data_IF_728204785863
#
_entry.id   IF_728204785863
#
_cell.length_a   1.000
_cell.length_b   1.000
_cell.length_c   1.000
_cell.angle_alpha   90.00
_cell.angle_beta   90.00
_cell.angle_gamma   90.00
#
_symmetry.space_group_name_H-M   'P 1'
#
loop_
_entity.id
_entity.type
_entity.pdbx_description
1 polymer ?
#
# COMPACT_ATOMS: atom_id res chain seq x y z
N UNK A 1 -17.87 11.92 -12.27
CA UNK A 1 -19.16 12.78 -11.75
C UNK A 1 -20.46 11.96 -12.48
N UNK A 2 -20.41 11.92 -14.12
CA UNK A 2 -21.44 11.68 -15.10
C UNK A 2 -22.33 10.08 -14.66
N UNK A 3 -21.17 9.39 -14.25
CA UNK A 3 -21.34 7.90 -14.15
C UNK A 3 -22.00 7.59 -12.84
N UNK A 4 -22.22 8.63 -11.50
CA UNK A 4 -22.67 7.90 -10.51
C UNK A 4 -23.97 8.77 -10.50
N UNK A 5 -23.82 10.34 -10.70
CA UNK A 5 -25.25 10.72 -11.42
C UNK A 5 -26.31 9.29 -12.07
N UNK A 6 -25.70 9.40 -13.14
CA UNK A 6 -25.99 7.95 -14.03
C UNK A 6 -26.98 6.85 -13.35
N UNK A 7 -25.75 6.11 -12.39
CA UNK A 7 -26.34 5.27 -11.50
C UNK A 7 -27.99 5.63 -10.35
N UNK A 8 -26.90 6.73 -10.23
CA UNK A 8 -28.19 7.41 -8.91
C UNK A 8 -29.51 7.13 -9.61
N UNK A 9 -29.41 8.27 -10.83
CA UNK A 9 -31.02 8.49 -11.88
C UNK A 9 -31.79 6.50 -11.77
N UNK A 10 -30.62 5.98 -12.24
CA UNK A 10 -31.40 4.64 -12.56
C UNK A 10 -31.67 3.83 -11.38
N UNK A 11 -31.46 4.01 -10.21
CA UNK A 11 -31.61 3.05 -9.00
C UNK A 11 -32.55 4.12 -8.89
N UNK A 12 -33.09 5.28 -8.40
CA UNK A 12 -34.86 5.88 -8.22
C UNK A 12 -35.61 5.40 -9.17
N UNK A 13 -34.95 5.20 -10.75
CA UNK A 13 -36.33 5.22 -11.66
C UNK A 13 -36.66 3.62 -11.46
N UNK A 14 -35.73 2.78 -11.22
CA UNK A 14 -36.29 1.33 -10.84
C UNK A 14 -36.95 1.13 -9.75
N UNK A 15 -36.66 1.70 -8.73
CA UNK A 15 -37.27 1.94 -7.08
C UNK A 15 -38.95 2.28 -7.71
N UNK A 16 -38.85 3.60 -8.01
CA UNK A 16 -40.45 3.80 -8.79
C UNK A 16 -41.15 3.02 -9.92
N UNK A 17 -40.77 1.97 -10.56
CA UNK A 17 -41.03 0.92 -11.52
C UNK A 17 -41.64 -0.10 -10.64
N UNK A 18 -40.32 -0.80 -9.19
CA UNK A 18 -40.93 -1.63 -8.29
C UNK A 18 -42.00 -1.32 -7.82
N UNK A 19 -42.00 -0.09 -6.82
CA UNK A 19 -43.25 0.70 -5.76
C UNK A 19 -44.25 0.77 -7.00
N UNK A 20 -44.76 0.89 -7.99
CA UNK A 20 -46.08 0.99 -9.13
C UNK A 20 -46.13 0.06 -9.42
N UNK A 21 -45.28 -0.97 -9.34
CA UNK A 21 -46.05 -2.61 -9.77
C UNK A 21 -46.24 -2.82 -8.96
N UNK A 22 -45.96 -2.98 -7.64
CA UNK A 22 -46.53 -3.24 -6.37
C UNK A 22 -47.71 -2.66 -6.09
N UNK A 23 -48.08 -1.50 -6.23
CA UNK A 23 -49.13 -1.13 -6.09
C UNK A 23 -50.51 -1.43 -6.91
N UNK A 24 -49.64 -1.77 -8.21
CA UNK A 24 -50.98 -2.29 -9.19
C UNK A 24 -51.24 -3.92 -9.14
N UNK A 25 -50.13 -4.70 -8.02
CA UNK A 25 -50.70 -6.36 -7.97
C UNK A 25 -51.11 -6.10 -7.08
N UNK A 26 -51.23 -5.47 -5.32
CA UNK A 26 -51.56 -5.77 -4.60
C UNK A 26 -53.02 -4.72 -4.46
N UNK A 27 -53.91 -4.36 -5.04
CA UNK A 27 -54.84 -3.03 -4.78
C UNK A 27 -55.48 -2.93 -3.62
N UNK A 28 -56.02 -4.09 -2.88
CA UNK A 28 -56.65 -4.28 -1.15
C UNK A 28 -55.72 -3.69 -0.18
N UNK A 29 -54.45 -2.73 -0.51
CA UNK A 29 -53.02 -2.60 0.40
C UNK A 29 -53.00 -1.23 -0.21
N UNK A 30 -53.39 -0.39 -0.23
CA UNK A 30 -53.50 0.82 -1.14
C UNK A 30 -51.94 1.71 -0.49
N UNK A 31 -52.07 1.55 1.35
CA UNK A 31 -50.86 1.96 2.11
C UNK A 31 -49.79 1.00 1.96
N UNK A 32 -49.39 0.26 1.55
CA UNK A 32 -48.23 -0.51 1.16
C UNK A 32 -47.40 0.22 0.50
N UNK A 33 -47.49 0.51 -0.39
CA UNK A 33 -46.73 1.28 -1.97
C UNK A 33 -45.95 2.68 -0.98
N UNK A 34 -46.65 3.70 -0.18
CA UNK A 34 -46.18 4.83 0.21
C UNK A 34 -45.72 4.08 1.50
N UNK A 35 -46.05 3.45 2.25
CA UNK A 35 -45.43 3.08 3.70
C UNK A 35 -44.06 2.69 3.16
N UNK A 36 -43.85 1.64 2.35
CA UNK A 36 -42.69 1.15 1.64
C UNK A 36 -41.60 2.03 1.10
N UNK A 37 -42.57 2.81 0.14
CA UNK A 37 -41.21 3.85 0.17
C UNK A 37 -40.86 5.38 0.61
N UNK A 38 -41.59 5.45 2.21
CA UNK A 38 -41.00 5.88 2.79
C UNK A 38 -40.24 5.69 4.07
N UNK A 39 -40.32 4.01 4.11
CA UNK A 39 -39.23 3.51 5.22
C UNK A 39 -37.91 3.73 3.84
N UNK A 40 -38.02 3.28 2.50
CA UNK A 40 -37.14 3.12 1.73
C UNK A 40 -36.00 4.61 1.57
N UNK A 41 -37.11 5.44 1.74
CA UNK A 41 -36.36 7.15 1.65
C UNK A 41 -35.94 7.36 2.93
N UNK A 42 -36.24 7.19 4.38
CA UNK A 42 -35.61 7.10 5.57
C UNK A 42 -34.61 6.53 5.61
N UNK A 43 -34.20 5.00 5.16
CA UNK A 43 -33.33 4.08 5.01
C UNK A 43 -32.02 5.12 4.39
N UNK A 44 -32.15 5.66 2.88
CA UNK A 44 -31.69 6.31 2.14
C UNK A 44 -31.22 7.19 2.84
N UNK A 45 -31.76 7.94 3.46
CA UNK A 45 -31.13 8.84 4.16
C UNK A 45 -30.48 9.49 5.43
N UNK A 46 -31.18 7.88 5.98
CA UNK A 46 -30.03 7.03 7.40
C UNK A 46 -28.91 6.67 7.02
N UNK A 47 -28.75 6.22 5.78
CA UNK A 47 -27.17 5.74 5.05
C UNK A 47 -26.86 6.98 4.71
N UNK A 48 -26.98 7.54 4.06
CA UNK A 48 -26.44 9.23 3.39
C UNK A 48 -26.13 9.61 4.45
N UNK A 49 -26.59 9.92 5.50
CA UNK A 49 -26.39 10.60 6.48
C UNK A 49 -24.37 9.69 7.30
N UNK A 50 -24.89 8.30 7.48
CA UNK A 50 -23.75 7.63 7.85
C UNK A 50 -22.58 7.20 6.91
N UNK A 51 -22.77 7.73 5.42
CA UNK A 51 -22.27 8.00 4.57
C UNK A 51 -21.27 9.13 3.95
N UNK A 52 -21.98 10.21 5.02
CA UNK A 52 -21.37 10.92 3.90
C UNK A 52 -20.03 11.80 4.27
N UNK A 53 -19.71 11.25 5.63
CA UNK A 53 -18.41 11.46 5.80
C UNK A 53 -17.24 10.45 4.68
N UNK A 54 -17.38 9.12 4.58
CA UNK A 54 -17.18 8.39 3.53
C UNK A 54 -16.94 8.87 2.19
N UNK A 55 -17.95 9.99 1.77
CA UNK A 55 -17.93 10.19 0.55
C UNK A 55 -17.38 11.58 0.29
N UNK A 56 -16.80 11.98 1.21
CA UNK A 56 -16.19 13.43 1.45
C UNK A 56 -14.84 12.77 0.67
N UNK A 57 -14.38 14.44 -0.13
CA UNK A 57 -12.75 13.72 -0.52
C UNK A 57 -12.08 15.19 0.20
N UNK A 58 -12.74 15.76 1.65
CA UNK A 58 -12.14 16.65 2.26
C UNK A 58 -10.82 16.09 3.12
N UNK A 59 -11.19 14.48 3.68
CA UNK A 59 -10.56 14.05 4.50
C UNK A 59 -9.35 12.98 4.12
N UNK A 60 -9.08 13.25 2.41
CA UNK A 60 -7.96 12.82 1.71
C UNK A 60 -6.62 13.08 1.56
N UNK A 61 -6.64 14.56 2.48
CA UNK A 61 -5.31 14.59 2.43
C UNK A 61 -4.62 14.50 3.06
N UNK A 62 -4.79 13.64 4.34
CA UNK A 62 -3.24 12.40 4.74
C UNK A 62 -2.60 11.54 3.50
N UNK A 63 -3.96 11.00 3.02
CA UNK A 63 -3.81 9.80 1.89
C UNK A 63 -2.72 10.11 0.78
N UNK A 64 -2.97 11.85 0.43
CA UNK A 64 -2.24 12.73 -0.55
C UNK A 64 -1.04 12.82 0.25
N UNK A 65 -1.23 13.45 1.19
CA UNK A 65 0.06 14.08 1.81
C UNK A 65 1.21 11.98 1.52
N UNK A 66 0.83 10.93 1.59
CA UNK A 66 1.58 9.85 2.29
C UNK A 66 1.98 9.63 0.67
N UNK A 67 0.95 9.45 -0.26
CA UNK A 67 1.08 9.05 -1.43
C UNK A 67 2.15 10.14 -2.52
N UNK A 68 1.98 11.00 -2.02
CA UNK A 68 3.27 12.61 -2.55
C UNK A 68 4.62 11.93 -1.93
N UNK A 69 4.43 11.71 -0.53
CA UNK A 69 5.89 10.94 -0.10
C UNK A 69 6.91 10.09 -0.82
N UNK A 70 5.71 8.75 -1.28
CA UNK A 70 6.05 7.71 -2.33
C UNK A 70 6.55 8.07 -3.42
N UNK A 71 6.07 8.77 -4.19
CA UNK A 71 5.85 9.47 -5.62
C UNK A 71 7.38 10.45 -5.78
N UNK A 72 7.00 11.55 -4.89
CA UNK A 72 7.86 12.97 -5.10
C UNK A 72 9.29 12.60 -4.39
N UNK A 73 9.55 11.37 -3.46
CA UNK A 73 11.01 11.87 -3.06
C UNK A 73 11.45 10.74 -3.76
N UNK A 74 11.23 10.11 -4.80
CA UNK A 74 12.49 9.26 -5.52
C UNK A 74 13.31 10.09 -6.58
N UNK A 75 14.65 9.03 -6.56
CA UNK A 75 15.41 10.04 -7.47
C UNK A 75 15.03 9.68 -9.19
N UNK A 76 15.49 10.46 -9.66
CA UNK A 76 14.94 10.73 -10.99
C UNK A 76 15.38 9.31 -11.79
N UNK A 77 15.08 8.93 -12.77
CA UNK A 77 15.36 7.76 -13.33
C UNK A 77 15.30 6.50 -12.51
N UNK A 78 14.16 6.23 -11.10
CA UNK A 78 14.28 5.29 -10.48
C UNK A 78 13.43 4.29 -11.08
N UNK A 79 13.82 2.94 -10.79
CA UNK A 79 12.80 1.51 -10.86
C UNK A 79 12.14 1.36 -9.63
N UNK A 80 10.89 1.37 -9.13
CA UNK A 80 10.39 1.18 -7.80
C UNK A 80 9.56 -0.30 -8.54
N UNK A 81 9.85 -1.67 -7.26
CA UNK A 81 9.42 -2.65 -7.75
C UNK A 81 8.23 -3.22 -6.77
N UNK A 82 7.09 -2.94 -6.91
CA UNK A 82 6.05 -2.48 -6.02
C UNK A 82 4.89 -3.84 -5.91
N UNK A 83 4.59 -4.56 -4.55
CA UNK A 83 3.73 -5.45 -4.08
C UNK A 83 2.79 -5.47 -4.12
N UNK A 84 2.21 -4.15 -3.54
CA UNK A 84 1.08 -3.60 -2.69
C UNK A 84 -0.08 -3.15 -3.80
N UNK A 85 -1.10 -3.99 -3.71
CA UNK A 85 -2.01 -3.26 -5.21
C UNK A 85 -2.19 -1.88 -4.54
N UNK A 86 -2.56 -1.46 -3.58
CA UNK A 86 -3.18 -0.23 -3.39
C UNK A 86 -2.37 0.98 -3.65
N UNK A 87 -0.69 0.53 -3.55
CA UNK A 87 0.40 1.58 -4.21
C UNK A 87 0.22 1.40 -5.75
N UNK A 88 0.09 0.38 -5.96
CA UNK A 88 0.39 0.65 -7.61
C UNK A 88 -0.79 0.87 -8.15
N UNK A 89 -1.64 1.03 -7.49
CA UNK A 89 -3.58 1.74 -8.45
C UNK A 89 -2.86 3.46 -8.10
N UNK A 90 -2.65 3.46 -6.89
CA UNK A 90 -2.79 5.34 -6.40
C UNK A 90 -1.09 5.74 -6.97
N UNK A 91 -0.28 4.94 -7.50
CA UNK A 91 0.25 5.69 -8.37
C UNK A 91 0.30 5.87 -9.51
N UNK A 92 -0.59 4.75 -10.20
CA UNK A 92 -1.11 4.52 -11.93
C UNK A 92 -2.35 5.71 -11.64
N UNK A 93 -2.99 5.94 -11.04
CA UNK A 93 -4.07 6.89 -11.23
C UNK A 93 -3.33 8.34 -10.91
N UNK A 94 -2.22 8.63 -10.25
CA UNK A 94 -1.22 9.87 -10.29
C UNK A 94 -0.96 10.34 -11.53
N UNK A 95 0.12 9.07 -12.13
CA UNK A 95 0.28 9.56 -13.49
C UNK A 95 -0.51 9.26 -14.49
N UNK A 96 -1.54 8.55 -14.45
CA UNK A 96 -3.03 9.15 -15.55
C UNK A 96 -3.91 10.46 -15.46
N UNK A 97 -3.64 10.51 -14.50
CA UNK A 97 -4.67 11.85 -14.28
C UNK A 97 -3.56 13.01 -14.54
N UNK A 98 -2.62 13.16 -13.97
CA UNK A 98 -1.53 14.15 -13.58
C UNK A 98 -0.13 14.03 -14.20
N UNK A 99 0.68 12.93 -14.88
CA UNK A 99 1.52 12.92 -15.66
C UNK A 99 2.47 13.15 -14.63
N UNK A 100 2.77 12.87 -13.17
CA UNK A 100 3.29 13.39 -12.08
C UNK A 100 4.61 13.13 -12.02
N UNK A 101 5.43 11.95 -12.22
CA UNK A 101 6.37 11.40 -12.40
C UNK A 101 6.58 10.60 -13.56
N UNK A 102 6.70 10.35 -14.80
CA UNK A 102 7.16 10.10 -15.70
C UNK A 102 8.48 9.65 -16.24
N UNK A 103 9.22 10.03 -15.50
CA UNK A 103 10.97 9.33 -15.67
C UNK A 103 10.72 8.51 -14.52
N UNK A 104 9.82 8.15 -13.95
CA UNK A 104 10.11 6.72 -12.38
C UNK A 104 9.35 5.74 -12.69
N UNK A 105 9.77 4.40 -13.45
CA UNK A 105 9.36 3.21 -13.89
C UNK A 105 8.75 2.20 -12.38
N UNK A 106 7.46 2.28 -12.41
CA UNK A 106 6.98 1.17 -11.56
C UNK A 106 6.47 0.21 -12.35
N UNK A 107 7.03 -1.13 -11.40
CA UNK A 107 6.64 -2.56 -11.79
C UNK A 107 5.82 -2.86 -10.69
N UNK A 108 4.93 -3.37 -11.13
CA UNK A 108 3.12 -3.93 -10.33
C UNK A 108 4.03 -5.39 -10.39
N UNK A 109 4.52 -6.14 -9.32
CA UNK A 109 4.96 -7.36 -8.96
C UNK A 109 3.87 -8.05 -9.10
N UNK A 110 2.49 -8.43 -8.52
CA UNK A 110 1.47 -8.96 -8.50
C UNK A 110 0.59 -9.19 -9.78
N UNK A 111 0.77 -8.02 -10.81
CA UNK A 111 0.04 -7.68 -12.29
C UNK A 111 1.11 -8.03 -13.50
N UNK A 112 2.61 -8.73 -13.36
CA UNK A 112 2.91 -8.76 -14.53
C UNK A 112 2.81 -10.16 -15.16
N UNK A 113 1.78 -10.82 -14.41
CA UNK A 113 0.86 -11.96 -15.19
C UNK A 113 -0.13 -11.77 -16.01
N UNK A 114 -0.18 -10.20 -16.12
CA UNK A 114 -1.44 -9.74 -17.44
C UNK A 114 -0.53 -9.57 -18.43
N UNK A 115 -1.25 -9.77 -19.49
CA UNK A 115 -0.84 -9.80 -20.60
C UNK A 115 -0.19 -8.92 -21.23
N UNK A 116 0.87 -8.72 -21.80
CA UNK A 116 1.27 -8.06 -22.85
C UNK A 116 1.91 -7.02 -22.16
N UNK A 117 1.72 -6.74 -20.24
CA UNK A 117 2.96 -5.68 -19.34
C UNK A 117 3.91 -6.05 -19.44
N UNK A 118 4.64 -7.36 -19.15
CA UNK A 118 6.30 -7.72 -19.53
C UNK A 118 6.47 -7.24 -20.93
N UNK A 119 5.97 -7.63 -21.70
CA UNK A 119 6.72 -6.97 -23.31
C UNK A 119 6.72 -5.48 -23.28
N UNK A 120 5.46 -4.62 -22.81
CA UNK A 120 5.48 -3.16 -22.69
C UNK A 120 7.16 -2.61 -22.09
N UNK A 121 7.40 -3.47 -21.27
CA UNK A 121 7.84 -2.95 -19.73
C UNK A 121 9.69 -3.18 -20.53
N UNK A 122 9.76 -4.35 -21.60
CA UNK A 122 10.70 -4.57 -21.89
C UNK A 122 11.05 -3.74 -23.56
N UNK A 123 9.53 -3.56 -23.53
CA UNK A 123 10.12 -2.77 -25.21
C UNK A 123 10.85 -1.21 -25.03
N UNK A 124 9.98 -0.87 -23.63
CA UNK A 124 10.16 0.36 -23.54
C UNK A 124 11.37 0.72 -22.33
N UNK A 125 11.92 -0.36 -21.86
CA UNK A 125 12.69 -0.52 -20.83
C UNK A 125 13.98 -1.93 -20.81
N UNK A 126 14.63 -2.15 -22.19
CA UNK A 126 15.25 -3.06 -22.10
C UNK A 126 15.95 -3.75 -21.16
N UNK A 127 16.75 -3.09 -20.44
CA UNK A 127 17.50 -3.21 -18.96
C UNK A 127 16.82 -4.05 -17.90
N UNK A 128 15.49 -3.63 -18.11
CA UNK A 128 14.76 -4.51 -16.74
C UNK A 128 14.58 -6.12 -17.76
N UNK A 129 14.60 -6.28 -18.92
CA UNK A 129 14.60 -7.98 -19.64
C UNK A 129 14.96 -9.13 -18.77
N UNK A 130 16.58 -9.18 -17.90
CA UNK A 130 16.76 -10.41 -17.23
C UNK A 130 16.05 -10.43 -15.85
N UNK A 131 15.82 -9.48 -15.12
CA UNK A 131 14.97 -9.17 -14.00
C UNK A 131 13.30 -9.67 -14.08
N UNK A 132 12.97 -9.19 -15.38
CA UNK A 132 11.56 -9.65 -15.24
C UNK A 132 11.55 -11.24 -16.15
N UNK A 133 12.48 -11.37 -16.80
CA UNK A 133 12.42 -12.75 -17.12
C UNK A 133 12.62 -13.91 -16.11
N UNK A 134 13.86 -13.50 -14.89
CA UNK A 134 13.84 -14.37 -13.73
C UNK A 134 12.19 -14.23 -13.04
N UNK A 135 12.03 -13.25 -12.65
CA UNK A 135 10.42 -13.14 -11.79
C UNK A 135 9.44 -13.75 -12.80
N UNK A 136 9.01 -13.87 -13.65
CA UNK A 136 7.82 -14.16 -14.74
C UNK A 136 8.52 -15.69 -14.61
N UNK A 137 9.51 -16.17 -14.38
CA UNK A 137 10.23 -18.36 -14.67
C UNK A 137 10.01 -18.74 -13.09
N UNK A 138 10.62 -17.61 -11.97
CA UNK A 138 10.94 -18.27 -10.73
C UNK A 138 9.81 -17.69 -9.54
N UNK A 139 9.18 -16.76 -9.92
CA UNK A 139 8.28 -16.00 -9.17
C UNK A 139 8.55 -15.09 -8.16
N UNK A 140 10.18 -15.35 -7.89
CA UNK A 140 11.01 -13.93 -6.90
C UNK A 140 11.85 -13.65 -7.62
N UNK A 141 11.85 -12.30 -6.93
CA UNK A 141 13.26 -11.40 -7.22
C UNK A 141 14.38 -11.91 -7.56
N UNK A 142 15.28 -12.46 -8.41
CA UNK A 142 16.78 -12.26 -8.53
C UNK A 142 17.46 -11.54 -8.06
N UNK A 143 18.29 -11.64 -7.02
CA UNK A 143 19.48 -10.89 -5.93
C UNK A 143 20.49 -10.64 -7.35
N UNK A 144 21.12 -11.71 -8.15
CA UNK A 144 22.12 -10.76 -9.06
C UNK A 144 21.65 -9.96 -10.25
N UNK A 145 20.11 -10.10 -10.52
CA UNK A 145 19.80 -9.20 -11.47
C UNK A 145 19.26 -7.90 -11.01
N UNK A 146 19.16 -7.71 -9.60
CA UNK A 146 18.15 -6.82 -9.07
C UNK A 146 19.86 -5.84 -8.45
N UNK A 147 20.87 -6.18 -8.43
CA UNK A 147 22.49 -6.08 -8.17
C UNK A 147 22.98 -5.22 -9.54
N UNK A 148 22.64 -5.98 -10.88
CA UNK A 148 23.09 -5.69 -12.00
C UNK A 148 21.74 -4.64 -12.29
N UNK A 149 20.81 -4.14 -12.36
CA UNK A 149 19.72 -3.02 -12.26
C UNK A 149 20.53 -1.90 -11.54
N UNK A 150 20.57 -2.48 -9.98
CA UNK A 150 20.98 -1.37 -9.47
C UNK A 150 22.30 -0.08 -9.74
N UNK A 151 23.08 -1.01 -10.40
CA UNK A 151 24.46 -0.76 -10.70
C UNK A 151 23.83 0.76 -12.04
N UNK A 152 23.10 0.36 -12.66
CA UNK A 152 23.03 1.08 -13.98
C UNK A 152 21.47 2.28 -13.67
N UNK A 153 20.99 2.09 -12.83
CA UNK A 153 20.44 3.42 -12.28
C UNK A 153 19.93 2.61 -10.72
N UNK A 154 19.34 3.67 -10.06
CA UNK A 154 18.32 3.94 -8.40
C UNK A 154 17.55 2.64 -9.06
N UNK A 155 17.28 1.66 -7.77
CA UNK A 155 16.15 0.58 -7.68
C UNK A 155 15.40 0.45 -6.34
N UNK A 156 14.47 0.77 -6.06
CA UNK A 156 13.69 0.36 -5.04
C UNK A 156 12.68 -0.58 -5.11
N UNK A 157 12.79 -1.17 -4.09
CA UNK A 157 11.70 -2.23 -3.36
C UNK A 157 11.19 -1.77 -2.16
N UNK A 158 9.81 -2.40 -2.82
CA UNK A 158 8.41 -2.17 -1.79
C UNK A 158 8.69 -3.47 -1.26
N UNK A 159 8.81 -3.03 0.73
CA UNK A 159 9.07 -4.08 1.40
C UNK A 159 7.39 -4.70 1.61
N UNK A 160 7.69 -6.11 1.88
CA UNK A 160 6.63 -7.16 2.12
C UNK A 160 6.78 -7.99 2.40
N UNK A 161 5.93 -9.42 2.75
CA UNK A 161 6.17 -10.53 3.24
C UNK A 161 6.88 -11.35 2.15
N UNK A 162 7.12 -11.13 0.60
CA UNK A 162 7.77 -11.85 -0.12
C UNK A 162 8.97 -11.16 -0.60
N UNK A 163 9.36 -10.25 0.30
CA UNK A 163 11.10 -10.36 -0.19
C UNK A 163 11.56 -10.89 0.83
N UNK A 164 12.21 -11.65 0.16
CA UNK A 164 13.67 -13.19 1.13
C UNK A 164 14.34 -12.12 1.95
N UNK A 165 15.53 -13.32 2.33
CA UNK A 165 16.30 -12.79 3.52
C UNK A 165 17.40 -12.27 2.64
N UNK A 166 17.69 -12.99 1.71
CA UNK A 166 19.02 -12.74 0.60
C UNK A 166 18.75 -11.32 -0.06
N UNK A 167 17.45 -11.08 -0.27
CA UNK A 167 17.56 -9.96 -0.83
C UNK A 167 17.54 -8.70 0.12
N UNK A 168 17.05 -8.89 1.48
CA UNK A 168 17.01 -8.11 2.68
C UNK A 168 18.90 -7.41 2.70
N UNK A 169 19.73 -8.38 3.03
CA UNK A 169 20.90 -7.83 2.84
C UNK A 169 21.56 -7.24 1.84
N UNK A 170 20.94 -6.95 1.15
CA UNK A 170 21.11 -5.87 0.15
C UNK A 170 20.32 -4.69 -0.19
N UNK A 171 19.61 -4.34 1.12
CA UNK A 171 18.25 -3.57 1.05
C UNK A 171 18.58 -2.44 2.37
N UNK A 172 18.91 -1.41 1.78
CA UNK A 172 18.43 -0.33 3.20
C UNK A 172 17.25 0.40 3.13
N UNK A 173 16.64 1.11 4.35
CA UNK A 173 15.55 1.42 4.02
C UNK A 173 16.01 2.83 3.44
N UNK A 174 15.51 3.85 2.52
CA UNK A 174 15.48 5.03 1.54
C UNK A 174 13.94 5.54 1.47
N UNK A 175 14.11 6.91 1.66
CA UNK A 175 12.32 7.22 1.29
C UNK A 175 11.56 5.95 2.22
N UNK A 176 10.51 6.08 1.65
CA UNK A 176 9.92 5.19 1.90
C UNK A 176 9.21 3.77 1.53
N UNK A 177 10.33 3.39 0.79
CA UNK A 177 10.78 2.17 0.21
C UNK A 177 12.25 2.09 0.78
N UNK A 178 12.85 0.69 -0.20
CA UNK A 178 14.22 0.56 0.30
C UNK A 178 15.27 0.42 -0.93
N UNK A 179 15.89 0.75 -1.23
CA UNK A 179 17.03 1.06 -2.00
C UNK A 179 18.33 -0.09 -2.06
N UNK A 180 17.94 -0.69 -3.33
CA UNK A 180 18.57 -2.09 -3.40
C UNK A 180 20.34 -1.39 -3.53
N UNK A 181 20.87 -1.95 -2.82
CA UNK A 181 22.34 -1.66 -3.13
C UNK A 181 23.39 -2.78 -4.34
N UNK A 182 24.24 -2.09 -4.83
CA UNK A 182 25.25 -2.70 -5.69
C UNK A 182 25.97 -3.90 -5.00
N UNK A 183 26.20 -4.15 -4.03
CA UNK A 183 26.78 -5.12 -3.33
C UNK A 183 26.00 -5.32 -2.16
N UNK A 184 26.10 -6.13 -1.19
CA UNK A 184 25.67 -6.54 0.21
C UNK A 184 25.96 -5.10 1.33
N UNK A 185 24.96 -5.07 1.90
CA UNK A 185 24.94 -4.32 3.33
C UNK A 185 26.11 -4.21 4.27
N UNK A 186 26.32 -3.23 4.38
CA UNK A 186 27.74 -2.82 5.28
C UNK A 186 26.76 -1.96 6.97
N UNK A 187 27.41 -2.24 7.73
CA UNK A 187 27.19 -1.58 9.16
C UNK A 187 26.94 -0.23 9.04
N UNK A 188 28.01 0.56 8.45
CA UNK A 188 27.85 1.74 7.60
C UNK A 188 26.31 2.15 7.03
N UNK A 189 25.99 1.21 5.95
CA UNK A 189 25.04 1.60 5.51
C UNK A 189 24.23 1.68 6.24
N UNK A 190 23.56 0.52 6.68
CA UNK A 190 22.12 0.19 7.56
C UNK A 190 22.39 1.29 9.24
N UNK A 191 23.12 2.03 9.46
CA UNK A 191 23.19 2.66 10.42
C UNK A 191 23.14 4.10 10.19
N UNK A 192 23.60 4.36 9.03
CA UNK A 192 23.05 5.97 7.94
C UNK A 192 21.52 6.04 7.54
N UNK A 193 20.98 4.39 7.04
CA UNK A 193 19.40 4.21 6.18
C UNK A 193 18.71 4.71 7.77
N UNK A 194 19.01 3.73 9.24
CA UNK A 194 18.08 3.86 10.13
C UNK A 194 18.30 5.08 10.71
N UNK A 195 19.10 5.84 10.56
CA UNK A 195 18.67 7.19 10.89
C UNK A 195 18.20 7.64 10.41
N UNK A 196 18.17 8.09 8.98
CA UNK A 196 17.39 8.57 7.83
C UNK A 196 16.04 8.58 8.14
N UNK A 197 15.88 6.89 7.95
CA UNK A 197 14.41 6.88 8.22
C UNK A 197 13.68 7.27 9.21
N UNK A 198 14.14 6.57 10.81
CA UNK A 198 13.39 7.35 11.59
C UNK A 198 13.07 9.20 11.77
N UNK A 199 14.08 9.80 11.04
CA UNK A 199 13.92 11.37 10.85
C UNK A 199 12.49 11.11 9.89
N UNK A 200 12.52 10.57 8.48
CA UNK A 200 11.88 10.44 7.77
C UNK A 200 10.13 10.17 8.27
N UNK A 201 9.93 9.24 8.99
CA UNK A 201 8.78 8.90 9.86
C UNK A 201 8.22 9.86 10.33
N UNK A 202 9.21 10.60 11.45
CA UNK A 202 9.03 11.45 12.40
C UNK A 202 7.78 13.00 11.29
N UNK A 203 9.07 12.84 10.21
CA UNK A 203 8.63 14.18 9.51
C UNK A 203 6.95 14.04 8.77
N UNK A 204 6.57 12.95 8.68
CA UNK A 204 6.17 12.30 7.66
C UNK A 204 4.64 12.15 8.87
N UNK A 205 4.95 11.64 9.74
CA UNK A 205 3.96 11.84 10.73
C UNK A 205 3.44 12.99 11.59
N UNK A 206 4.02 14.01 11.17
CA UNK A 206 4.20 15.49 11.51
C UNK A 206 3.25 16.11 10.56
N UNK A 207 3.45 15.67 9.15
CA UNK A 207 2.74 16.35 7.96
C UNK A 207 1.23 15.97 7.30
N UNK A 208 0.90 14.71 8.22
CA UNK A 208 -0.27 13.96 8.37
C UNK A 208 -1.06 14.24 9.45
N UNK A 209 -0.54 14.59 10.26
CA UNK A 209 -0.95 15.15 11.51
C UNK A 209 -2.12 14.02 12.51
N UNK A 210 -3.30 14.66 13.24
CA UNK A 210 -4.29 13.90 14.06
C UNK A 210 -4.84 14.61 13.74
N UNK A 211 -6.79 14.24 14.39
CA UNK A 211 -6.59 12.52 13.55
C UNK A 211 -5.85 11.78 12.45
N UNK A 212 -5.32 10.51 12.63
CA UNK A 212 -5.46 10.34 10.88
C UNK A 212 -6.34 9.43 10.59
N UNK A 213 -6.38 9.52 9.37
CA UNK A 213 -7.70 8.99 8.62
C UNK A 213 -7.78 7.59 8.41
N UNK A 214 -8.63 7.03 8.18
CA UNK A 214 -8.70 5.46 8.18
C UNK A 214 -7.49 4.88 7.20
N UNK A 215 -7.91 4.96 5.76
CA UNK A 215 -7.51 4.17 4.53
C UNK A 215 -5.58 4.79 4.96
N UNK A 216 -5.15 5.74 5.11
CA UNK A 216 -3.96 6.06 5.77
C UNK A 216 -3.39 5.28 6.60
N UNK A 217 -4.17 4.76 8.21
CA UNK A 217 -3.84 4.32 8.96
C UNK A 217 -4.15 2.86 8.97
N UNK A 218 -4.45 2.14 7.68
CA UNK A 218 -4.34 1.20 7.09
C UNK A 218 -2.86 0.94 6.72
N UNK A 219 -2.60 1.44 5.70
CA UNK A 219 -1.49 1.67 5.18
C UNK A 219 -0.07 1.94 6.16
N UNK A 220 -0.37 3.00 6.58
CA UNK A 220 0.91 2.88 8.24
C UNK A 220 0.88 1.76 9.26
N UNK A 221 0.09 1.52 9.03
CA UNK A 221 0.20 -0.19 10.33
C UNK A 221 0.90 -1.29 8.99
N UNK A 222 0.48 -1.43 7.84
CA UNK A 222 0.74 -2.49 6.91
C UNK A 222 2.66 -2.10 7.10
N UNK A 223 2.80 -0.75 6.63
CA UNK A 223 4.50 -0.40 6.88
C UNK A 223 5.03 -0.30 7.86
N UNK A 224 4.97 -0.43 8.99
CA UNK A 224 4.98 -0.49 10.13
C UNK A 224 5.62 -1.86 10.78
N UNK A 225 4.51 -3.10 10.00
CA UNK A 225 4.47 -4.07 10.11
C UNK A 225 5.59 -4.93 8.58
N UNK A 226 5.71 -4.54 8.37
CA UNK A 226 7.11 -4.73 7.04
C UNK A 226 8.18 -4.13 7.00
N UNK A 227 8.42 -3.48 7.66
CA UNK A 227 9.46 -2.38 8.39
C UNK A 227 10.06 -3.28 9.43
N UNK A 228 9.13 -3.72 10.30
CA UNK A 228 9.53 -4.35 11.55
C UNK A 228 10.02 -5.89 11.64
N UNK A 229 9.53 -6.43 10.29
CA UNK A 229 9.74 -8.39 9.75
C UNK A 229 11.44 -7.44 8.99
N UNK A 230 11.87 -6.63 7.90
CA UNK A 230 12.80 -6.44 7.49
C UNK A 230 14.25 -5.43 8.59
N UNK A 231 13.73 -4.91 9.87
CA UNK A 231 14.62 -4.59 10.90
C UNK A 231 14.96 -5.94 11.73
N UNK A 232 14.00 -6.96 12.45
CA UNK A 232 13.93 -7.81 13.00
C UNK A 232 14.97 -9.31 12.23
N UNK A 233 14.91 -8.86 11.12
CA UNK A 233 15.37 -10.01 9.98
C UNK A 233 17.18 -9.31 9.73
N UNK A 234 17.68 -8.08 9.48
CA UNK A 234 18.41 -7.24 9.62
C UNK A 234 19.08 -7.50 10.91
N UNK A 235 18.84 -8.17 11.84
CA UNK A 235 19.34 -7.87 13.81
C UNK A 235 19.20 -6.22 13.97
N UNK A 236 18.28 -5.53 14.22
CA UNK A 236 18.58 -4.16 14.36
C UNK A 236 17.11 -3.83 15.46
N UNK A 237 16.95 -4.66 16.24
CA UNK A 237 16.63 -5.23 17.95
C UNK A 237 15.49 -3.85 18.05
N UNK A 238 16.55 -2.59 17.87
CA UNK A 238 16.20 -1.45 18.25
C UNK A 238 14.94 -0.62 17.41
N UNK A 239 15.67 -0.71 15.82
CA UNK A 239 14.92 -0.07 14.79
C UNK A 239 13.34 -1.11 14.50
N UNK A 240 13.54 -2.57 15.07
CA UNK A 240 12.13 -3.05 15.03
C UNK A 240 11.36 -2.89 16.06
N UNK A 241 11.69 -2.93 17.55
CA UNK A 241 10.65 -2.24 18.70
C UNK A 241 10.96 -1.24 18.10
N UNK A 242 10.79 -0.15 17.84
CA UNK A 242 10.57 1.56 16.91
C UNK A 242 9.40 1.06 16.31
N UNK A 243 9.07 0.49 15.09
CA UNK A 243 8.63 0.24 14.45
C UNK A 243 7.02 -0.61 14.84
N UNK A 244 7.32 -1.93 15.03
CA UNK A 244 6.64 -2.57 16.38
C UNK A 244 5.74 -1.80 16.98
N UNK A 245 6.63 -0.79 17.80
CA UNK A 245 5.25 -0.21 18.50
C UNK A 245 4.78 1.34 18.43
N UNK A 246 5.20 1.34 16.84
CA UNK A 246 4.45 2.31 16.03
C UNK A 246 2.82 2.06 15.27
N UNK A 247 3.47 0.65 14.75
CA UNK A 247 2.39 -0.30 14.58
C UNK A 247 0.98 -0.25 15.33
N UNK A 248 1.82 -0.82 16.90
CA UNK A 248 0.68 -1.01 17.73
C UNK A 248 0.32 0.39 18.28
N UNK A 249 1.05 1.55 18.33
CA UNK A 249 0.22 3.24 18.34
C UNK A 249 -0.90 3.23 17.74
N UNK A 250 -1.36 2.57 16.66
CA UNK A 250 -2.21 2.36 15.40
C UNK A 250 -3.12 1.51 15.70
N UNK A 251 -2.52 0.22 15.57
CA UNK A 251 -3.49 -1.00 15.88
C UNK A 251 -2.98 -1.55 17.22
N UNK A 252 -3.69 -1.20 18.82
CA UNK A 252 -3.30 -2.37 19.83
C UNK A 252 -3.04 -3.65 19.69
N UNK A 253 -4.14 -4.43 18.86
CA UNK A 253 -4.73 -5.56 19.06
C UNK A 253 -3.90 -6.44 17.76
N UNK A 254 -3.44 -5.82 17.12
CA UNK A 254 -2.35 -6.69 15.86
C UNK A 254 -1.21 -7.41 15.88
N UNK A 255 -2.01 -9.04 15.86
CA UNK A 255 -1.50 -9.95 16.56
C UNK A 255 0.19 -10.05 16.22
N UNK A 256 0.37 -10.08 15.35
CA UNK A 256 2.01 -10.30 14.35
C UNK A 256 2.60 -9.18 14.99
N UNK A 257 2.45 -8.13 15.66
CA UNK A 257 2.71 -7.16 15.82
C UNK A 257 3.58 -7.26 17.34
N UNK A 258 2.21 -7.92 18.09
CA UNK A 258 2.78 -8.07 19.67
C UNK A 258 3.29 -9.72 19.73
N UNK A 259 3.21 -10.56 19.08
CA UNK A 259 4.29 -11.59 18.80
C UNK A 259 5.37 -10.82 18.41
N UNK A 260 5.73 -10.24 17.36
CA UNK A 260 7.12 -9.65 16.88
C UNK A 260 7.94 -8.92 18.17
N UNK A 261 7.09 -8.42 18.71
CA UNK A 261 7.52 -7.49 20.33
C UNK A 261 7.81 -8.20 21.11
N UNK A 262 7.41 -9.62 21.57
CA UNK A 262 7.41 -10.53 22.42
C UNK A 262 8.83 -11.57 22.14
N UNK A 263 8.99 -11.75 20.96
CA UNK A 263 10.07 -12.41 20.33
C UNK A 263 11.51 -11.18 20.67
N UNK A 264 11.25 -10.05 19.41
CA UNK A 264 12.36 -8.90 19.81
C UNK A 264 13.02 -9.01 21.70
N UNK A 265 11.57 -9.08 22.41
CA UNK A 265 12.29 -8.74 23.78
C UNK A 265 12.77 -10.21 24.53
N UNK A 266 12.51 -11.10 24.05
CA UNK A 266 13.30 -12.61 24.31
C UNK A 266 14.57 -12.64 23.75
N UNK A 267 14.84 -12.49 22.25
CA UNK A 267 16.35 -12.35 21.46
C UNK A 267 17.29 -11.27 21.92
N UNK A 268 18.68 -12.34 21.87
CA UNK A 268 19.69 -11.20 22.21
C UNK A 268 19.58 -9.86 21.27
N UNK A 269 20.15 -8.78 21.60
CA UNK A 269 19.68 -7.44 21.03
C UNK A 269 21.25 -7.17 20.34
N UNK A 270 21.09 -6.94 18.68
CA UNK A 270 21.93 -7.37 17.14
C UNK A 270 21.69 -8.40 17.03
N UNK A 271 21.43 -9.78 17.77
CA UNK A 271 21.11 -11.24 16.62
C UNK A 271 19.93 -11.13 15.88
N UNK A 272 20.01 -10.93 14.04
CA UNK A 272 19.05 -11.44 13.54
C UNK A 272 18.08 -12.37 14.13
N UNK A 273 16.86 -12.56 14.03
CA UNK A 273 15.46 -13.51 14.54
C UNK A 273 15.20 -13.95 12.56
N UNK A 274 14.82 -15.30 12.52
CA UNK A 274 14.04 -15.74 11.50
C UNK A 274 12.40 -14.94 11.63
N UNK A 275 11.86 -14.48 10.84
CA UNK A 275 11.21 -13.72 10.08
C UNK A 275 9.82 -14.35 9.52
N UNK A 276 10.20 -15.40 9.56
CA UNK A 276 8.74 -16.64 8.47
C UNK A 276 7.66 -16.66 9.57
N UNK A 277 7.79 -17.20 10.68
CA UNK A 277 6.52 -17.32 11.52
C UNK A 277 5.70 -15.73 11.97
N UNK A 278 6.23 -14.60 11.47
CA UNK A 278 5.29 -13.45 11.73
C UNK A 278 4.98 -13.09 10.33
N UNK A 279 5.23 -14.06 9.31
CA UNK A 279 4.41 -13.22 8.17
C UNK A 279 3.45 -13.94 7.93
N UNK A 280 2.50 -12.99 7.21
CA UNK A 280 0.76 -13.06 6.92
C UNK A 280 1.07 -14.09 5.88
N UNK A 281 0.37 -15.31 5.49
CA UNK A 281 0.23 -15.23 3.69
C UNK A 281 -1.39 -15.43 3.50
#
# INVERSE_FOLDING_TARGET
MLSYAALAILAVFAIGVLLSALAEALPNRPRLAPVLGAILALMASSQFVRSSGASSLADFVDTDVFDDGLRRSLPPRSVVLVHNPQTIFRFWGGEAEENNRPDVTMIPLPLLTYPSLVDRFVTDEPELTPLLRSYVLDGTLSVPELQSLAALRPVYVEMDVRVTQDMMDLLVPEQLYHRVLTANTTDTDEARAMHTHATLWGDLYQRIGRPIENHTRTQLIWRHYTDSLYFAAVGDTNAALRTVAAGLVLNPHARELQMMQEALKAATPGEPIDVTPFTIR
#
